data_IF_631029470639
#
_entry.id   IF_631029470639
#
_cell.length_a   1.000
_cell.length_b   1.000
_cell.length_c   1.000
_cell.angle_alpha   90.00
_cell.angle_beta   90.00
_cell.angle_gamma   90.00
#
_symmetry.space_group_name_H-M   'P 1'
#
loop_
_entity.id
_entity.type
_entity.pdbx_description
1 polymer ?
#
# COMPACT_ATOMS: atom_id res chain seq x y z
N UNK A 1 19.21 -11.16 -4.95
CA UNK A 1 17.72 -10.75 -4.07
C UNK A 1 17.98 -11.15 -2.77
N UNK A 2 18.50 -9.93 -2.15
CA UNK A 2 18.23 -9.49 -0.60
C UNK A 2 16.92 -8.64 -0.71
N UNK A 3 16.27 -8.95 0.87
CA UNK A 3 14.98 -8.69 1.07
C UNK A 3 14.92 -8.07 2.31
N UNK A 4 14.17 -7.18 3.26
CA UNK A 4 14.13 -6.63 4.54
C UNK A 4 12.76 -7.23 4.58
N UNK A 5 12.44 -7.88 5.88
CA UNK A 5 11.14 -7.91 6.52
C UNK A 5 11.11 -7.56 8.19
N UNK A 6 10.08 -6.72 8.48
CA UNK A 6 10.05 -6.61 9.84
C UNK A 6 8.83 -6.30 9.80
N UNK A 7 8.03 -6.45 11.49
CA UNK A 7 7.13 -6.49 11.74
C UNK A 7 7.18 -5.51 12.56
N UNK A 8 5.72 -4.50 12.34
CA UNK A 8 5.91 -3.62 13.33
C UNK A 8 4.05 -3.18 13.89
N UNK A 9 4.00 -2.44 15.07
CA UNK A 9 2.96 -2.52 15.63
C UNK A 9 2.71 -1.07 15.90
N UNK A 10 1.46 -0.44 15.76
CA UNK A 10 1.74 0.78 16.02
C UNK A 10 0.43 0.84 17.11
N UNK A 11 0.77 2.00 18.08
CA UNK A 11 -0.09 1.72 19.49
C UNK A 11 -0.21 1.15 20.35
N UNK A 12 0.36 1.36 21.42
CA UNK A 12 -0.30 1.26 23.28
C UNK A 12 -1.83 1.42 23.33
N UNK A 13 -2.48 1.05 23.86
CA UNK A 13 -3.72 1.25 24.31
C UNK A 13 -3.60 2.45 25.47
N UNK A 14 -4.36 3.88 24.43
CA UNK A 14 -4.51 5.09 25.11
C UNK A 14 -5.66 5.80 24.46
N UNK A 15 -6.86 6.06 24.65
CA UNK A 15 -7.92 7.00 23.87
C UNK A 15 -6.97 8.07 23.47
N UNK A 16 -6.98 8.73 22.70
CA UNK A 16 -6.69 10.24 21.37
C UNK A 16 -6.34 10.04 20.22
N UNK A 17 -7.03 10.88 19.70
CA UNK A 17 -6.82 11.61 18.04
C UNK A 17 -5.50 10.86 17.17
N UNK A 18 -6.30 10.33 16.27
CA UNK A 18 -5.92 9.38 15.31
C UNK A 18 -5.34 10.30 14.48
N UNK A 19 -3.86 10.30 14.48
CA UNK A 19 -2.98 10.68 13.75
C UNK A 19 -2.34 9.32 12.58
N UNK A 20 -1.67 10.09 11.41
CA UNK A 20 -1.50 8.49 10.70
C UNK A 20 0.40 8.88 11.08
N UNK A 21 0.74 7.61 11.40
CA UNK A 21 1.63 7.77 11.89
C UNK A 21 3.00 7.19 10.31
N UNK A 22 3.38 8.45 10.14
CA UNK A 22 4.58 8.02 8.49
C UNK A 22 5.97 7.43 9.34
N UNK A 23 6.40 6.68 9.00
CA UNK A 23 7.61 6.12 9.15
C UNK A 23 8.84 5.96 8.04
N UNK A 24 9.71 6.08 8.14
CA UNK A 24 10.67 6.64 7.37
C UNK A 24 11.67 5.24 7.40
N UNK A 25 11.71 4.96 6.49
CA UNK A 25 13.08 3.57 6.47
C UNK A 25 13.79 4.35 5.35
N UNK A 26 15.07 4.16 5.84
CA UNK A 26 16.78 4.56 5.42
C UNK A 26 17.74 3.74 5.85
N UNK A 27 19.06 3.87 4.44
CA UNK A 27 19.80 3.37 4.85
C UNK A 27 21.07 4.29 4.52
N UNK A 28 22.34 3.78 4.79
CA UNK A 28 23.44 4.79 4.63
C UNK A 28 24.40 3.41 4.32
N UNK A 29 25.24 3.83 3.57
CA UNK A 29 26.61 3.18 2.93
C UNK A 29 27.73 3.91 2.79
N UNK A 30 27.54 4.51 4.39
CA UNK A 30 29.12 5.49 4.52
C UNK A 30 29.31 5.55 5.83
N UNK A 31 28.86 4.68 6.92
CA UNK A 31 28.84 4.16 8.22
C UNK A 31 27.97 5.70 8.91
N UNK A 32 26.84 5.73 8.09
CA UNK A 32 25.74 6.86 9.06
C UNK A 32 25.39 8.48 8.45
N UNK A 33 27.24 8.85 7.33
CA UNK A 33 27.24 10.56 7.49
C UNK A 33 26.28 10.42 6.32
N UNK A 34 25.51 9.81 5.17
CA UNK A 34 24.69 10.21 4.47
C UNK A 34 23.65 9.06 4.46
N UNK A 35 22.08 9.55 4.27
CA UNK A 35 21.01 8.61 4.15
C UNK A 35 19.74 8.89 3.66
N UNK A 36 19.96 8.00 3.10
CA UNK A 36 18.76 7.46 1.74
C UNK A 36 17.27 6.83 2.05
N UNK A 37 16.13 7.38 1.36
CA UNK A 37 15.26 6.39 1.24
C UNK A 37 15.48 5.60 1.23
N UNK A 38 14.97 3.83 1.49
CA UNK A 38 14.67 2.71 1.05
C UNK A 38 14.29 2.75 -0.31
N UNK A 39 13.36 3.02 -0.47
CA UNK A 39 12.41 3.28 -1.31
C UNK A 39 11.97 4.89 -1.65
N UNK A 40 12.52 5.04 -3.20
CA UNK A 40 12.03 6.46 -3.60
C UNK A 40 10.96 6.50 -4.48
N UNK A 41 9.94 7.25 -4.34
CA UNK A 41 8.86 7.20 -5.05
C UNK A 41 8.83 7.29 -6.58
N UNK A 42 8.45 6.60 -7.17
CA UNK A 42 8.95 6.16 -9.08
C UNK A 42 6.99 6.42 -9.25
N UNK A 43 7.05 7.47 -10.34
CA UNK A 43 5.61 7.01 -11.34
C UNK A 43 6.23 8.35 -12.49
N UNK A 44 5.10 7.75 -13.22
CA UNK A 44 5.51 8.25 -14.69
C UNK A 44 5.31 9.92 -14.71
N UNK A 45 6.54 10.75 -14.58
CA UNK A 45 6.67 12.02 -14.41
C UNK A 45 7.57 12.20 -13.40
N UNK A 46 8.32 11.31 -12.39
CA UNK A 46 9.33 11.70 -11.55
C UNK A 46 10.87 10.78 -12.36
N UNK A 47 12.00 11.48 -11.35
CA UNK A 47 12.89 11.53 -12.27
C UNK A 47 13.76 10.09 -12.11
N UNK A 48 12.51 9.11 -12.16
CA UNK A 48 13.56 7.39 -12.43
C UNK A 48 13.82 7.24 -13.58
N UNK A 49 14.87 6.76 -13.62
CA UNK A 49 15.27 5.67 -15.31
C UNK A 49 14.35 4.72 -15.26
N UNK A 50 13.86 5.40 -17.09
CA UNK A 50 12.41 4.81 -17.39
C UNK A 50 11.93 3.56 -17.59
N UNK A 51 12.69 2.61 -16.80
CA UNK A 51 12.26 1.06 -16.72
C UNK A 51 11.42 0.66 -15.41
N UNK A 52 11.26 1.42 -14.31
CA UNK A 52 11.02 0.85 -13.00
C UNK A 52 9.31 0.80 -13.20
N UNK A 53 9.19 -0.29 -13.24
CA UNK A 53 7.21 -0.88 -13.12
C UNK A 53 6.89 -0.74 -12.09
N UNK A 54 7.34 -0.53 -10.95
CA UNK A 54 7.12 -0.76 -9.27
C UNK A 54 7.25 0.91 -8.77
N UNK A 55 5.30 0.73 -7.54
CA UNK A 55 5.18 1.94 -7.27
C UNK A 55 5.32 1.92 -6.01
N UNK A 56 6.27 2.63 -5.47
CA UNK A 56 6.86 2.95 -3.93
C UNK A 56 6.55 4.48 -3.53
N UNK A 57 5.98 4.12 -2.14
CA UNK A 57 6.40 5.51 -1.46
C UNK A 57 7.58 5.72 -0.45
N UNK A 58 8.30 7.12 -0.26
CA UNK A 58 9.36 6.80 0.66
C UNK A 58 9.01 6.84 2.37
N UNK A 59 7.80 6.78 2.51
CA UNK A 59 7.33 6.54 3.85
C UNK A 59 6.11 5.67 3.61
N UNK A 60 6.41 4.79 4.60
CA UNK A 60 5.24 3.45 5.11
C UNK A 60 4.68 4.36 6.15
N UNK A 61 2.83 3.88 5.76
CA UNK A 61 1.64 4.55 6.67
C UNK A 61 1.65 2.89 7.07
N UNK A 62 1.68 2.73 8.32
CA UNK A 62 1.05 1.20 8.80
C UNK A 62 -0.66 1.65 9.07
N UNK A 63 -1.22 0.85 9.52
CA UNK A 63 -2.54 0.28 10.07
C UNK A 63 -2.61 1.13 11.66
N UNK A 64 -3.27 2.09 12.14
CA UNK A 64 -3.58 2.70 13.19
C UNK A 64 -3.51 1.86 14.20
N UNK A 65 -3.70 0.64 14.40
CA UNK A 65 -3.59 -0.22 15.01
C UNK A 65 -3.03 -2.15 15.03
N UNK A 66 -2.91 -2.65 16.05
CA UNK A 66 -2.28 -3.85 15.45
C UNK A 66 -1.13 -4.34 14.71
N UNK A 67 -0.49 -5.05 14.60
CA UNK A 67 0.79 -5.94 14.18
C UNK A 67 0.76 -6.11 12.88
N UNK A 68 1.48 -5.71 11.63
CA UNK A 68 1.33 -5.26 10.39
C UNK A 68 2.97 -5.86 9.81
N UNK A 69 3.34 -7.31 8.94
CA UNK A 69 4.73 -7.20 8.17
C UNK A 69 4.83 -6.19 7.32
N UNK A 70 5.98 -5.60 6.97
CA UNK A 70 6.21 -4.82 5.96
C UNK A 70 7.45 -5.75 5.56
N UNK A 71 7.53 -6.28 4.22
CA UNK A 71 8.30 -6.56 3.41
C UNK A 71 8.64 -5.87 1.96
N UNK A 72 9.92 -5.51 2.16
CA UNK A 72 10.58 -4.51 1.29
C UNK A 72 12.27 -5.14 0.10
N UNK A 73 12.17 -4.68 -0.67
CA UNK A 73 13.41 -4.86 -1.47
C UNK A 73 14.37 -4.49 -1.29
N UNK A 74 15.60 -4.66 -0.79
CA UNK A 74 16.83 -4.22 -0.83
C UNK A 74 17.26 -2.93 -2.40
N UNK A 75 17.67 -1.97 -2.49
CA UNK A 75 18.24 -1.16 -3.62
C UNK A 75 19.21 -1.94 -3.88
N UNK A 76 19.40 -1.73 -5.61
CA UNK A 76 20.53 -2.06 -6.24
C UNK A 76 21.89 -1.94 -5.76
N UNK A 77 21.75 -0.46 -5.22
CA UNK A 77 23.06 0.37 -4.33
C UNK A 77 23.52 0.03 -3.30
N UNK A 78 22.58 -1.04 -3.04
CA UNK A 78 23.07 -1.80 -1.66
C UNK A 78 23.82 -2.86 -2.15
N UNK A 79 23.57 -3.65 -2.97
CA UNK A 79 24.31 -4.97 -3.57
C UNK A 79 25.40 -5.87 -3.22
N UNK A 80 26.09 -4.49 -3.34
CA UNK A 80 27.66 -4.29 -3.75
C UNK A 80 28.68 -3.57 -2.53
N UNK A 81 27.93 -3.60 -0.74
CA UNK A 81 28.44 -2.74 -0.29
C UNK A 81 29.06 -4.16 0.94
N UNK A 82 30.00 -3.82 1.67
CA UNK A 82 30.83 -4.05 2.31
C UNK A 82 30.29 -3.91 3.30
N UNK A 83 29.15 -2.97 4.03
CA UNK A 83 28.68 -2.02 5.11
C UNK A 83 27.70 -1.43 4.80
N UNK A 84 26.54 -1.90 5.40
CA UNK A 84 25.24 -1.01 5.44
C UNK A 84 24.73 -1.38 6.43
N UNK A 85 24.03 0.09 6.59
CA UNK A 85 23.35 0.47 8.10
C UNK A 85 21.90 0.81 7.84
N UNK A 86 20.64 0.25 8.17
CA UNK A 86 19.22 1.21 8.12
C UNK A 86 18.72 1.56 9.48
N UNK A 87 18.43 2.56 9.13
CA UNK A 87 17.35 3.25 9.77
C UNK A 87 15.81 3.84 10.24
N UNK A 88 14.93 3.34 11.01
CA UNK A 88 13.36 3.88 11.12
C UNK A 88 13.41 4.71 11.82
N UNK A 89 13.02 6.46 11.27
CA UNK A 89 12.57 7.33 11.60
C UNK A 89 11.09 7.62 11.45
N UNK A 90 10.72 8.33 12.56
CA UNK A 90 9.79 9.02 12.58
C UNK A 90 9.62 10.54 11.31
N UNK A 91 8.79 11.25 10.69
CA UNK A 91 9.18 12.41 10.22
C UNK A 91 9.15 13.70 11.15
N UNK A 92 10.09 14.71 10.74
CA UNK A 92 10.57 15.90 12.72
C UNK A 92 9.22 16.55 12.20
N UNK A 93 8.45 16.60 11.67
CA UNK A 93 7.02 17.62 11.64
C UNK A 93 6.20 16.51 12.56
N UNK A 94 6.09 15.27 13.00
CA UNK A 94 5.37 14.68 13.26
C UNK A 94 5.53 14.64 15.13
N UNK A 95 6.89 15.59 15.22
CA UNK A 95 7.44 15.57 16.38
C UNK A 95 6.75 16.70 17.18
N UNK A 96 5.77 17.33 16.76
CA UNK A 96 5.01 18.45 16.90
C UNK A 96 4.35 17.92 18.00
N UNK A 97 5.32 18.72 19.64
CA UNK A 97 4.59 19.18 20.26
C UNK A 97 3.79 17.81 21.63
N UNK A 98 4.75 17.45 22.63
CA UNK A 98 4.19 16.24 23.54
C UNK A 98 3.31 15.26 23.99
N UNK A 99 2.80 14.86 23.15
CA UNK A 99 1.57 13.84 22.72
C UNK A 99 2.29 12.12 22.67
N UNK A 100 2.18 11.72 23.86
CA UNK A 100 2.77 10.57 24.82
C UNK A 100 1.67 9.65 23.23
N UNK A 101 0.84 9.95 22.98
CA UNK A 101 0.20 9.38 22.17
C UNK A 101 0.63 8.81 20.57
N UNK A 102 1.88 8.99 19.98
CA UNK A 102 2.57 9.02 18.89
C UNK A 102 3.81 7.88 19.74
N UNK A 103 3.46 6.77 20.10
CA UNK A 103 4.13 5.61 20.49
C UNK A 103 4.11 4.35 18.97
N UNK A 104 5.39 3.80 18.99
CA UNK A 104 5.36 2.88 17.66
C UNK A 104 6.77 1.45 18.04
N UNK A 105 6.25 0.65 17.91
CA UNK A 105 7.26 -0.53 18.04
C UNK A 105 7.50 -1.39 16.49
N UNK A 106 8.63 -2.04 16.88
CA UNK A 106 9.22 -2.93 16.04
C UNK A 106 9.15 -4.33 16.41
N UNK A 107 9.34 -5.37 15.55
CA UNK A 107 9.36 -7.08 16.03
C UNK A 107 10.13 -7.52 14.76
N UNK A 108 10.66 -9.02 14.98
CA UNK A 108 10.99 -9.87 14.35
C UNK A 108 11.68 -9.18 12.67
N UNK A 109 12.81 -7.96 13.43
CA UNK A 109 13.52 -7.71 12.18
C UNK A 109 14.54 -8.68 11.31
N UNK A 110 14.60 -9.22 9.70
CA UNK A 110 15.54 -10.10 9.37
C UNK A 110 15.51 -8.69 8.33
N UNK A 111 16.92 -9.29 7.66
CA UNK A 111 17.59 -8.59 6.64
C UNK A 111 18.71 -9.50 6.43
N UNK A 112 18.44 -9.94 4.85
CA UNK A 112 18.97 -11.31 4.23
C UNK A 112 18.62 -11.71 3.11
N UNK A 113 19.33 -12.59 2.44
CA UNK A 113 18.41 -13.49 1.43
C UNK A 113 17.28 -14.40 1.73
N UNK A 114 16.08 -14.14 0.76
CA UNK A 114 15.20 -15.11 1.32
C UNK A 114 14.27 -15.40 0.04
N UNK A 115 14.46 -16.90 -0.09
CA UNK A 115 14.00 -17.76 -1.01
C UNK A 115 12.29 -17.23 -1.17
N UNK A 116 12.21 -16.56 -2.10
CA UNK A 116 11.05 -16.10 -3.07
C UNK A 116 9.96 -15.46 -2.44
N UNK A 117 10.48 -14.63 -1.57
CA UNK A 117 10.39 -13.90 -0.40
C UNK A 117 9.27 -14.64 0.81
N UNK A 118 9.22 -16.22 0.51
CA UNK A 118 8.15 -16.68 1.47
C UNK A 118 6.67 -16.30 0.88
N UNK A 119 6.69 -16.19 -0.58
CA UNK A 119 5.60 -15.37 -1.50
C UNK A 119 4.93 -14.70 -1.05
N UNK A 120 5.43 -13.64 -0.11
CA UNK A 120 4.23 -12.89 1.06
C UNK A 120 3.89 -13.39 2.35
N UNK A 121 3.79 -14.84 2.72
CA UNK A 121 3.02 -15.74 3.36
C UNK A 121 3.40 -15.69 3.93
N UNK A 122 4.68 -15.73 4.94
CA UNK A 122 5.90 -16.22 5.93
C UNK A 122 6.43 -15.33 6.30
N UNK A 123 7.65 -15.70 7.17
CA UNK A 123 8.76 -15.02 7.74
C UNK A 123 10.09 -15.60 7.44
N UNK A 124 11.24 -15.26 6.81
CA UNK A 124 12.36 -15.88 6.62
C UNK A 124 13.54 -15.94 7.92
N UNK A 125 13.53 -16.86 7.45
CA UNK A 125 14.68 -18.26 8.63
C UNK A 125 16.09 -18.42 7.84
N UNK A 126 16.81 -17.89 7.94
CA UNK A 126 18.11 -18.42 7.67
C UNK A 126 18.13 -19.54 6.44
N UNK A 127 17.73 -18.73 5.51
CA UNK A 127 17.26 -19.57 4.00
C UNK A 127 16.27 -20.82 3.97
N UNK A 128 15.29 -19.90 5.14
CA UNK A 128 13.69 -21.29 4.91
C UNK A 128 13.21 -19.91 5.10
N UNK A 129 11.46 -20.43 5.26
CA UNK A 129 10.42 -19.85 5.14
C UNK A 129 9.94 -20.51 6.13
N UNK A 130 9.16 -19.69 7.20
CA UNK A 130 8.36 -19.80 8.22
C UNK A 130 6.53 -19.42 7.72
N UNK A 131 5.75 -20.59 7.78
CA UNK A 131 4.80 -19.82 6.90
C UNK A 131 3.70 -19.19 8.13
N UNK A 132 2.94 -18.37 7.04
CA UNK A 132 1.51 -18.19 8.27
C UNK A 132 0.69 -19.21 8.30
N UNK A 133 -0.06 -18.82 9.38
CA UNK A 133 -1.20 -19.59 9.57
C UNK A 133 -2.15 -19.65 8.50
N UNK A 134 -2.59 -20.96 7.76
CA UNK A 134 -3.13 -21.16 6.66
C UNK A 134 -2.67 -21.18 5.16
N UNK A 135 -1.42 -20.63 4.97
CA UNK A 135 -0.49 -21.30 4.17
C UNK A 135 1.05 -22.12 4.42
N UNK A 136 0.85 -23.19 3.24
CA UNK A 136 1.92 -23.97 3.57
C UNK A 136 3.09 -24.25 2.48
N UNK A 137 3.68 -25.23 1.88
CA UNK A 137 5.03 -25.06 1.03
C UNK A 137 6.23 -24.73 1.01
N UNK A 138 7.35 -24.90 0.53
CA UNK A 138 8.36 -24.29 0.66
C UNK A 138 8.75 -23.03 0.60
N UNK A 139 7.96 -22.35 0.33
CA UNK A 139 7.65 -20.89 -0.16
C UNK A 139 6.59 -20.14 0.44
N UNK A 140 5.95 -21.26 0.97
CA UNK A 140 4.44 -20.49 1.67
C UNK A 140 3.59 -20.16 0.38
N UNK A 141 3.58 -20.75 -0.51
CA UNK A 141 3.18 -20.79 -1.91
C UNK A 141 2.02 -21.15 -1.46
N UNK A 142 1.66 -22.22 -1.28
CA UNK A 142 0.11 -22.76 -0.89
C UNK A 142 -0.78 -22.85 -0.01
N UNK A 143 -2.11 -22.35 -0.57
CA UNK A 143 -3.01 -21.81 0.35
C UNK A 143 -3.95 -23.04 0.73
N UNK A 144 -3.82 -22.98 2.09
CA UNK A 144 -4.75 -24.48 2.96
C UNK A 144 -6.42 -24.08 3.32
N UNK A 145 -6.73 -22.42 2.71
CA UNK A 145 -7.90 -22.33 2.99
C UNK A 145 -8.38 -21.80 1.54
N UNK A 146 -9.82 -21.78 1.19
CA UNK A 146 -10.20 -21.55 0.12
C UNK A 146 -10.15 -20.08 0.27
N UNK A 147 -9.28 -19.41 -0.89
CA UNK A 147 -9.02 -18.21 -1.27
C UNK A 147 -10.98 -17.60 -2.20
N UNK A 148 -11.00 -16.38 -1.69
CA UNK A 148 -12.73 -15.93 -2.65
C UNK A 148 -12.45 -16.17 -3.85
N UNK A 149 -13.30 -16.67 -4.48
CA UNK A 149 -13.62 -16.73 -6.12
C UNK A 149 -13.95 -15.51 -6.81
N UNK A 150 -14.93 -14.67 -6.09
CA UNK A 150 -15.67 -13.62 -6.36
C UNK A 150 -15.40 -12.37 -5.17
N UNK A 151 -15.28 -11.11 -5.56
CA UNK A 151 -15.08 -10.15 -4.49
C UNK A 151 -16.57 -9.00 -5.05
N UNK A 152 -17.42 -8.98 -4.43
CA UNK A 152 -18.82 -8.45 -5.12
C UNK A 152 -19.49 -6.72 -4.01
N UNK A 153 -19.54 -6.03 -4.63
CA UNK A 153 -19.53 -5.04 -3.31
C UNK A 153 -20.70 -3.62 -3.68
N UNK A 154 -21.49 -4.08 -2.90
CA UNK A 154 -22.63 -2.64 -2.71
C UNK A 154 -22.63 -2.00 -1.62
N UNK A 155 -21.87 -0.49 -1.72
CA UNK A 155 -21.86 0.38 -0.61
C UNK A 155 -22.74 0.50 0.21
N UNK A 156 -23.89 -0.19 0.59
CA UNK A 156 -25.03 -0.08 1.22
C UNK A 156 -24.66 -0.13 2.85
N UNK A 157 -25.20 0.22 3.69
CA UNK A 157 -24.66 0.37 5.21
C UNK A 157 -25.47 -1.22 5.54
N UNK A 158 -25.78 -2.02 4.90
CA UNK A 158 -26.35 -3.48 5.35
C UNK A 158 -25.23 -4.46 4.29
N UNK A 159 -24.19 -4.75 5.33
CA UNK A 159 -23.72 -6.30 5.07
C UNK A 159 -22.33 -6.01 5.75
N UNK A 160 -22.34 -7.40 6.80
CA UNK A 160 -20.89 -7.78 6.73
C UNK A 160 -20.00 -8.48 6.21
N UNK A 161 -19.90 -7.66 5.44
CA UNK A 161 -19.20 -7.89 4.10
C UNK A 161 -17.42 -7.23 4.63
N UNK A 162 -17.32 -6.86 5.96
CA UNK A 162 -16.02 -5.64 6.18
C UNK A 162 -14.16 -6.85 5.45
N UNK A 163 -14.73 -7.73 5.81
CA UNK A 163 -13.40 -8.76 5.74
C UNK A 163 -12.59 -8.99 4.48
N UNK A 164 -13.42 -8.56 3.81
CA UNK A 164 -13.18 -8.25 2.57
C UNK A 164 -12.25 -7.11 1.94
N UNK A 165 -12.28 -5.94 2.35
CA UNK A 165 -11.39 -4.87 2.12
C UNK A 165 -11.31 -3.84 3.27
N UNK A 166 -9.69 -3.87 3.04
CA UNK A 166 -9.49 -2.52 4.09
C UNK A 166 -9.09 -1.32 3.32
N UNK A 167 -10.03 -0.57 3.55
CA UNK A 167 -9.21 1.07 3.15
C UNK A 167 -8.90 2.26 4.40
N UNK A 168 -8.11 3.03 4.06
CA UNK A 168 -7.65 4.39 4.59
C UNK A 168 -7.73 5.89 4.08
N UNK A 169 -7.82 6.39 4.68
CA UNK A 169 -8.32 8.50 4.54
C UNK A 169 -9.25 8.24 3.71
N UNK A 170 -10.29 7.45 3.68
CA UNK A 170 -11.79 7.18 2.99
C UNK A 170 -12.94 6.90 3.95
N UNK A 171 -14.05 7.80 3.65
CA UNK A 171 -15.50 7.52 4.17
C UNK A 171 -16.92 7.02 3.39
N UNK A 172 -17.62 6.62 3.57
CA UNK A 172 -18.56 5.97 3.31
C UNK A 172 -19.74 7.83 3.09
N UNK A 173 -19.99 8.22 2.44
CA UNK A 173 -20.61 9.19 2.35
C UNK A 173 -21.09 9.51 0.64
N UNK A 174 -22.14 10.57 0.99
CA UNK A 174 -22.52 11.28 -0.28
C UNK A 174 -22.31 12.43 -0.60
N UNK A 175 -21.12 12.95 -0.06
CA UNK A 175 -20.22 14.19 -0.30
C UNK A 175 -19.61 14.68 -1.79
N UNK A 176 -19.17 13.04 -2.56
CA UNK A 176 -19.16 13.64 -3.86
C UNK A 176 -20.44 13.08 -5.35
N UNK A 177 -21.50 13.55 -4.61
CA UNK A 177 -22.82 13.19 -5.17
C UNK A 177 -23.08 11.49 -5.51
N UNK A 178 -23.94 11.17 -6.26
CA UNK A 178 -24.25 9.71 -6.26
C UNK A 178 -23.69 9.19 -7.71
N UNK A 179 -22.66 8.06 -7.54
CA UNK A 179 -21.61 7.74 -8.52
C UNK A 179 -22.50 6.65 -9.24
N UNK A 180 -22.98 5.53 -8.41
CA UNK A 180 -23.41 4.25 -9.27
C UNK A 180 -25.14 4.22 -8.34
N UNK A 181 -25.21 3.92 -7.00
CA UNK A 181 -25.96 3.61 -6.21
C UNK A 181 -25.92 3.94 -5.04
N UNK A 182 -26.25 4.36 -4.38
CA UNK A 182 -26.29 4.68 -2.82
C UNK A 182 -24.95 5.59 -2.01
N UNK A 183 -24.35 5.21 -1.07
CA UNK A 183 -23.32 5.73 -0.67
C UNK A 183 -22.30 5.84 -1.56
N UNK A 184 -21.05 6.69 -1.67
CA UNK A 184 -19.86 6.22 -2.03
C UNK A 184 -18.72 6.05 -1.30
N UNK A 185 -18.04 4.91 -1.32
CA UNK A 185 -16.38 5.46 -0.60
C UNK A 185 -15.07 6.94 -1.17
N UNK A 186 -15.09 7.83 -0.21
CA UNK A 186 -15.00 9.36 -0.13
C UNK A 186 -13.57 9.32 0.33
N UNK A 187 -12.67 9.17 -0.77
CA UNK A 187 -11.53 9.32 -0.28
C UNK A 187 -11.13 11.04 0.20
N UNK A 188 -11.34 11.71 1.06
CA UNK A 188 -11.30 13.67 1.12
C UNK A 188 -10.24 13.69 2.33
N UNK A 189 -9.86 12.30 3.24
CA UNK A 189 -9.17 13.22 4.43
C UNK A 189 -7.63 13.30 4.49
N UNK A 190 -7.35 14.24 5.05
CA UNK A 190 -5.35 14.37 4.85
C UNK A 190 -4.79 13.16 4.72
N UNK A 191 -3.41 12.91 4.29
CA UNK A 191 -2.67 11.87 4.54
C UNK A 191 -2.72 10.99 3.26
N UNK A 192 -2.71 9.50 3.54
CA UNK A 192 -2.56 8.78 2.33
C UNK A 192 -3.80 8.10 2.35
N UNK A 193 -4.06 7.67 1.44
CA UNK A 193 -5.54 7.20 0.69
C UNK A 193 -5.12 5.77 -0.21
N UNK A 194 -6.00 4.95 0.54
CA UNK A 194 -5.95 3.37 -0.36
C UNK A 194 -6.96 2.81 -0.27
N UNK A 195 -7.38 1.53 -0.95
CA UNK A 195 -8.38 1.00 -1.01
C UNK A 195 -7.50 -0.60 -1.24
N UNK A 196 -7.49 -1.06 -0.65
CA UNK A 196 -7.30 -3.10 -0.70
C UNK A 196 -8.04 -3.84 -0.56
N UNK A 197 -8.33 -4.91 -1.32
CA UNK A 197 -9.33 -6.04 -1.20
C UNK A 197 -8.31 -7.13 -0.65
N UNK A 198 -9.00 -8.01 -0.17
CA UNK A 198 -8.01 -9.38 0.27
C UNK A 198 -7.63 -10.27 -0.79
N UNK A 199 -7.05 -11.28 -0.71
CA UNK A 199 -6.30 -11.93 -1.34
C UNK A 199 -7.50 -12.78 -2.32
N UNK A 200 -7.94 -12.74 -3.56
CA UNK A 200 -8.52 -13.36 -4.39
C UNK A 200 -8.00 -14.79 -4.90
N UNK A 201 -8.58 -15.76 -5.23
CA UNK A 201 -8.54 -16.60 -5.96
C UNK A 201 -7.70 -16.66 -7.62
N UNK A 202 -6.98 -16.62 -7.86
CA UNK A 202 -6.52 -16.02 -9.42
C UNK A 202 -6.09 -17.73 -10.49
N UNK A 203 -6.65 -18.79 -9.84
CA UNK A 203 -7.01 -19.78 -10.80
C UNK A 203 -7.49 -19.68 -12.08
N UNK A 204 -8.86 -18.30 -12.15
CA UNK A 204 -9.23 -18.36 -13.49
C UNK A 204 -9.15 -16.46 -14.03
N UNK A 205 -9.48 -16.25 -14.79
CA UNK A 205 -9.55 -15.25 -15.10
C UNK A 205 -10.64 -14.09 -14.42
N UNK A 206 -10.17 -12.93 -13.82
CA UNK A 206 -11.62 -12.16 -13.00
C UNK A 206 -11.28 -10.67 -14.11
N UNK A 207 -12.84 -10.47 -13.46
CA UNK A 207 -13.58 -9.47 -13.86
C UNK A 207 -13.28 -8.33 -13.02
N UNK A 208 -12.33 -6.73 -12.77
CA UNK A 208 -12.58 -6.17 -12.04
C UNK A 208 -13.29 -4.88 -12.40
N UNK A 209 -14.54 -4.45 -12.08
CA UNK A 209 -15.40 -3.26 -12.21
C UNK A 209 -15.75 -2.81 -10.95
N UNK A 210 -15.63 -1.04 -11.55
CA UNK A 210 -15.52 -0.04 -10.74
C UNK A 210 -16.13 0.95 -11.54
N UNK A 211 -16.64 1.86 -10.47
CA UNK A 211 -16.85 2.97 -10.75
C UNK A 211 -16.09 4.48 -10.32
N UNK A 212 -15.26 5.06 -10.97
CA UNK A 212 -14.18 6.24 -10.42
C UNK A 212 -14.43 7.51 -11.15
N UNK A 213 -14.79 8.53 -9.91
CA UNK A 213 -14.79 9.79 -10.14
C UNK A 213 -13.31 10.49 -9.55
N UNK A 214 -13.08 11.13 -10.44
CA UNK A 214 -11.45 11.87 -9.71
C UNK A 214 -12.07 14.00 -10.14
N UNK A 215 -12.43 14.16 -8.66
CA UNK A 215 -13.28 15.69 -8.56
C UNK A 215 -14.50 15.82 -8.57
N UNK A 216 -14.69 17.04 -8.49
CA UNK A 216 -16.56 17.20 -9.05
C UNK A 216 -16.22 19.04 -9.18
N UNK A 217 -17.13 19.63 -9.86
CA UNK A 217 -17.53 20.99 -10.25
C UNK A 217 -18.44 21.25 -8.71
N UNK A 218 -18.74 20.72 -7.70
CA UNK A 218 -19.46 20.18 -6.61
C UNK A 218 -18.00 21.01 -5.85
N UNK A 219 -18.17 22.11 -5.19
CA UNK A 219 -17.41 22.89 -4.37
C UNK A 219 -17.04 22.06 -2.95
N UNK A 220 -18.22 21.05 -2.81
CA UNK A 220 -18.38 20.07 -1.20
C UNK A 220 -17.58 18.73 -1.64
N UNK A 221 -16.99 18.17 -2.60
CA UNK A 221 -16.29 17.16 -2.81
C UNK A 221 -14.78 17.53 -3.51
N UNK A 222 -14.56 18.81 -3.92
CA UNK A 222 -13.50 19.83 -4.32
C UNK A 222 -12.90 20.34 -2.80
N UNK A 223 -11.57 19.48 -2.48
CA UNK A 223 -10.86 20.40 -1.53
C UNK A 223 -9.86 21.18 -2.77
N UNK A 224 -9.91 22.83 -2.29
CA UNK A 224 -9.47 23.73 -2.80
C UNK A 224 -8.44 24.10 -3.92
N UNK A 225 -8.68 24.59 -5.01
CA UNK A 225 -8.32 25.03 -6.26
C UNK A 225 -7.03 24.45 -6.61
N UNK A 226 -7.08 23.44 -7.30
CA UNK A 226 -6.16 22.73 -7.70
C UNK A 226 -5.32 23.77 -8.53
N UNK A 227 -4.23 24.42 -8.09
CA UNK A 227 -3.20 24.83 -9.04
C UNK A 227 -2.62 23.72 -10.05
N UNK A 228 -2.42 24.79 -11.48
CA UNK A 228 -2.42 23.52 -12.56
C UNK A 228 -1.06 22.66 -12.06
N UNK A 229 0.21 23.08 -11.62
CA UNK A 229 1.39 22.45 -11.26
C UNK A 229 1.16 21.08 -10.29
N UNK A 230 -0.12 21.02 -9.47
CA UNK A 230 -0.79 19.90 -8.49
C UNK A 230 -1.60 18.75 -9.51
N UNK A 231 -1.53 19.49 -10.63
CA UNK A 231 -2.82 18.25 -11.26
C UNK A 231 -2.03 17.02 -11.74
N UNK A 232 -0.52 16.71 -12.23
CA UNK A 232 -0.25 15.52 -12.77
C UNK A 232 0.47 14.66 -11.45
N UNK A 233 0.19 15.44 -9.91
CA UNK A 233 0.28 14.41 -8.87
C UNK A 233 -0.52 14.24 -8.35
N UNK A 234 -1.81 14.87 -8.65
CA UNK A 234 -3.41 14.03 -8.47
C UNK A 234 -3.52 13.05 -9.01
N UNK A 235 -3.84 11.89 -8.95
CA UNK A 235 -4.06 10.71 -9.68
C UNK A 235 -4.79 9.86 -9.02
N UNK A 236 -5.00 8.70 -9.79
CA UNK A 236 -5.39 7.35 -8.70
C UNK A 236 -4.74 6.21 -9.71
N UNK A 237 -3.90 4.86 -8.99
CA UNK A 237 -3.32 4.01 -9.20
C UNK A 237 -3.76 2.91 -9.31
N UNK A 238 -4.30 2.23 -10.24
CA UNK A 238 -4.27 0.58 -10.26
C UNK A 238 -3.77 -0.49 -9.83
N UNK A 239 -3.01 -0.59 -9.05
CA UNK A 239 -2.38 -1.46 -8.60
C UNK A 239 -2.75 -3.24 -8.68
N UNK A 240 -1.42 -4.28 -9.11
CA UNK A 240 -2.25 -5.74 -8.58
C UNK A 240 -0.92 -6.03 -8.19
N UNK A 241 -1.07 -7.46 -6.92
CA UNK A 241 0.03 -8.06 -6.78
C UNK A 241 -0.23 -9.35 -6.67
N UNK A 242 0.74 -10.40 -6.88
CA UNK A 242 1.05 -12.10 -6.73
C UNK A 242 1.85 -12.48 -5.65
N UNK A 243 2.14 -11.53 -4.47
CA UNK A 243 3.40 -11.53 -3.78
C UNK A 243 2.77 -10.98 -2.44
N UNK A 244 1.29 -10.99 -2.27
CA UNK A 244 0.82 -10.08 -1.15
C UNK A 244 1.23 -8.98 -0.72
N UNK A 245 1.27 -8.66 -1.59
CA UNK A 245 2.05 -6.50 -1.39
C UNK A 245 3.27 -6.74 -1.20
N UNK A 246 4.28 -7.47 -1.53
CA UNK A 246 5.49 -7.54 -1.78
C UNK A 246 6.03 -6.81 -3.27
N UNK A 247 5.45 -7.21 -4.07
CA UNK A 247 5.60 -6.40 -5.39
C UNK A 247 4.37 -6.24 -5.82
N UNK A 248 4.00 -4.53 -6.16
CA UNK A 248 3.25 -4.16 -7.35
C UNK A 248 3.45 -3.81 -8.75
N UNK A 249 2.40 -4.01 -9.22
CA UNK A 249 2.42 -4.12 -11.06
C UNK A 249 1.02 -2.86 -11.28
N UNK A 250 1.29 -2.21 -12.10
CA UNK A 250 0.46 -1.05 -12.45
C UNK A 250 -0.07 -1.47 -13.20
N UNK A 251 -1.78 -1.67 -12.94
CA UNK A 251 -2.82 -2.14 -14.37
C UNK A 251 -3.13 -0.63 -15.30
N UNK A 252 -3.27 0.31 -14.18
CA UNK A 252 -4.07 1.78 -14.95
C UNK A 252 -3.41 2.82 -13.91
N UNK A 253 -3.41 4.34 -14.74
CA UNK A 253 -3.20 5.73 -14.50
C UNK A 253 -4.17 6.48 -14.46
N UNK A 254 -5.38 6.87 -13.69
CA UNK A 254 -5.98 7.19 -13.93
C UNK A 254 -5.63 8.66 -13.02
N UNK A 255 -5.69 10.05 -14.37
CA UNK A 255 -5.13 10.92 -13.73
C UNK A 255 -6.53 11.79 -13.87
N UNK A 256 -6.28 13.36 -12.81
CA UNK A 256 -7.43 14.17 -12.69
C UNK A 256 -7.21 14.98 -13.80
N UNK A 257 -6.55 15.03 -15.25
CA UNK A 257 -6.63 15.66 -16.22
C UNK A 257 -7.77 15.14 -17.02
N UNK A 258 -7.05 13.95 -17.31
CA UNK A 258 -7.81 13.06 -17.81
C UNK A 258 -9.79 12.35 -17.73
N UNK A 259 -10.21 12.64 -16.58
CA UNK A 259 -11.44 12.26 -15.89
C UNK A 259 -11.57 13.13 -15.90
N UNK A 260 -11.64 14.78 -15.77
CA UNK A 260 -12.14 15.73 -15.00
C UNK A 260 -13.78 15.79 -15.35
N UNK A 261 -14.70 15.71 -14.01
CA UNK A 261 -15.80 15.68 -13.69
C UNK A 261 -16.78 15.26 -14.48
N UNK A 262 -16.51 13.87 -15.14
CA UNK A 262 -17.07 12.66 -15.35
C UNK A 262 -17.47 11.51 -14.46
N UNK A 263 -18.60 10.35 -14.69
CA UNK A 263 -18.31 9.23 -13.71
C UNK A 263 -18.11 8.61 -15.46
N UNK A 264 -16.80 7.57 -15.02
CA UNK A 264 -16.21 6.96 -16.09
C UNK A 264 -16.23 5.10 -15.37
N UNK A 265 -17.24 4.59 -15.70
CA UNK A 265 -16.88 2.61 -15.03
C UNK A 265 -16.49 2.36 -15.77
N UNK A 266 -15.50 1.74 -15.90
CA UNK A 266 -13.86 1.07 -15.82
C UNK A 266 -14.19 -1.00 -16.02
N UNK A 267 -13.95 -1.58 -16.95
CA UNK A 267 -13.78 -2.64 -16.35
C UNK A 267 -12.93 -3.82 -17.35
N UNK A 268 -12.28 -4.25 -16.14
CA UNK A 268 -10.46 -4.85 -16.62
C UNK A 268 -10.83 -6.40 -16.66
N UNK A 269 -10.61 -7.11 -17.84
CA UNK A 269 -10.12 -8.24 -17.35
C UNK A 269 -9.07 -8.57 -16.53
N UNK A 270 -8.90 -9.05 -15.36
CA UNK A 270 -7.28 -9.57 -15.07
C UNK A 270 -7.30 -10.69 -15.41
N UNK A 271 -6.15 -10.94 -16.27
CA UNK A 271 -5.48 -11.94 -15.89
C UNK A 271 -4.33 -12.27 -15.34
N UNK A 272 -4.51 -12.84 -13.90
CA UNK A 272 -3.28 -13.19 -12.77
C UNK A 272 -2.45 -14.48 -13.07
N UNK A 273 -1.95 -14.16 -14.07
CA UNK A 273 -0.56 -14.67 -14.62
C UNK A 273 0.73 -14.58 -13.33
N UNK A 274 0.19 -16.27 -13.02
CA UNK A 274 1.44 -16.68 -12.40
C UNK A 274 2.41 -17.03 -12.98
N UNK A 275 3.54 -16.00 -13.28
CA UNK A 275 4.84 -15.89 -13.95
C UNK A 275 5.60 -15.89 -12.34
N UNK A 276 6.32 -17.51 -12.29
CA UNK A 276 6.97 -17.79 -11.16
C UNK A 276 8.07 -18.77 -11.72
#
# INVERSE_FOLDING_TARGET
NLHEQLKNALGGGGGGGISNQNINIEYSIDFGKTWHFLLQPCFRGSACSHNVQHVYSSSIILPTSGWYRITLPLPIATLQQEYIRFRITTPLFAMSVYSTSNSWAIDEVFIGRCPRVCSGHGWCQLNSCRCDTGFSGKFCEISNTTLFNRASFLMDNNDNQTDLMTYHGGQLSYKCDIISQGKALVFSKSGFRYLRISNINGSSPKLLEFTLRLGNTNAQCFGTSINDLDRDLKSVLLLSSCSNGVHWTIIDHFRISDILARDFRFSFIIYLITNY
#
